data_IF_612846297266
#
_entry.id   IF_612846297266
#
_cell.length_a   1.000
_cell.length_b   1.000
_cell.length_c   1.000
_cell.angle_alpha   90.00
_cell.angle_beta   90.00
_cell.angle_gamma   90.00
#
_symmetry.space_group_name_H-M   'P 1'
#
loop_
_entity.id
_entity.type
_entity.pdbx_description
1 polymer ?
#
# COMPACT_ATOMS: atom_id res chain seq x y z
N UNK A 1 14.71 3.00 -3.69
CA UNK A 1 13.27 2.56 -3.92
C UNK A 1 13.92 2.18 -5.23
N UNK A 2 13.26 1.50 -5.62
CA UNK A 2 13.46 0.18 -6.68
C UNK A 2 11.85 0.87 -7.85
N UNK A 3 12.09 1.51 -8.79
CA UNK A 3 10.60 1.61 -9.32
C UNK A 3 10.67 1.22 -10.99
N UNK A 4 9.45 -0.01 -11.20
CA UNK A 4 9.67 -0.43 -12.11
C UNK A 4 8.70 0.52 -13.41
N UNK A 5 9.30 0.63 -14.58
CA UNK A 5 8.52 1.78 -16.03
C UNK A 5 7.87 0.58 -16.38
N UNK A 6 6.76 0.71 -17.03
CA UNK A 6 5.43 0.74 -17.31
C UNK A 6 4.99 1.63 -18.81
N UNK A 7 6.33 2.11 -19.91
CA UNK A 7 5.67 3.31 -20.67
C UNK A 7 6.14 4.21 -19.85
N UNK A 8 4.87 5.62 -19.40
CA UNK A 8 5.25 6.72 -18.65
C UNK A 8 4.70 6.33 -16.92
N UNK A 9 4.01 5.18 -16.61
CA UNK A 9 3.79 4.53 -15.12
C UNK A 9 5.10 3.94 -14.51
N UNK A 10 5.13 4.40 -13.36
CA UNK A 10 5.75 3.68 -12.59
C UNK A 10 5.49 2.68 -11.60
N UNK A 11 5.96 2.02 -11.28
CA UNK A 11 5.79 0.53 -10.62
C UNK A 11 6.28 0.69 -8.96
N UNK A 12 6.03 0.59 -8.29
CA UNK A 12 6.58 -0.01 -7.18
C UNK A 12 5.95 -0.65 -5.88
N UNK A 13 7.04 -1.22 -5.28
CA UNK A 13 5.92 -2.78 -4.25
C UNK A 13 5.80 -1.50 -2.84
N UNK A 14 5.05 -1.52 -2.13
CA UNK A 14 5.05 -1.01 -0.71
C UNK A 14 4.61 -2.38 -0.02
N UNK A 15 5.38 -1.59 1.08
CA UNK A 15 4.76 -2.78 2.47
C UNK A 15 4.07 -2.28 3.27
N UNK A 16 3.13 -2.64 3.72
CA UNK A 16 2.27 -1.67 4.56
C UNK A 16 1.65 -2.97 5.49
N UNK A 17 1.53 -2.43 6.94
CA UNK A 17 1.14 -3.36 8.07
C UNK A 17 0.06 -3.67 7.77
N UNK A 18 -0.33 -5.17 8.48
CA UNK A 18 -1.32 -6.03 8.60
C UNK A 18 -2.42 -5.31 9.55
N UNK A 19 -2.20 -4.04 10.06
CA UNK A 19 -3.67 -3.67 10.79
C UNK A 19 -3.65 -2.98 10.15
N UNK A 20 -2.63 -1.90 9.29
CA UNK A 20 -3.17 -0.95 8.66
C UNK A 20 -4.36 -1.40 7.38
N UNK A 21 -3.51 -2.70 7.01
CA UNK A 21 -4.34 -3.40 5.82
C UNK A 21 -5.69 -3.53 6.15
N UNK A 22 -6.16 -4.23 7.06
CA UNK A 22 -7.34 -4.89 8.11
C UNK A 22 -8.14 -3.20 8.28
N UNK A 23 -7.50 -2.72 8.58
CA UNK A 23 -8.57 -1.06 9.02
C UNK A 23 -8.72 -0.22 8.81
N UNK A 24 -7.48 -0.05 7.93
CA UNK A 24 -7.64 1.38 7.02
C UNK A 24 -6.82 2.05 7.40
N UNK A 25 -6.38 3.37 7.00
CA UNK A 25 -5.18 4.18 7.68
C UNK A 25 -4.62 5.23 6.38
N UNK A 26 -3.72 5.32 7.09
CA UNK A 26 -2.84 6.05 5.85
C UNK A 26 -1.50 5.54 6.16
N UNK A 27 -1.11 6.51 4.85
CA UNK A 27 0.61 5.43 4.61
C UNK A 27 1.24 7.15 3.80
N UNK A 28 2.50 7.38 4.71
CA UNK A 28 3.24 8.53 3.42
C UNK A 28 4.48 8.07 2.94
N UNK A 29 3.96 8.22 1.53
CA UNK A 29 5.62 7.99 0.50
C UNK A 29 6.15 8.99 0.23
N UNK A 30 7.22 8.94 0.06
CA UNK A 30 8.43 9.26 -0.90
C UNK A 30 8.24 9.22 -2.31
N UNK A 31 7.77 10.25 -3.46
CA UNK A 31 7.62 9.75 -4.90
C UNK A 31 8.68 10.95 -5.74
N UNK A 32 8.36 10.91 -6.70
CA UNK A 32 9.10 12.00 -7.67
C UNK A 32 8.72 13.30 -7.46
N UNK A 33 7.43 13.60 -7.07
CA UNK A 33 7.05 14.56 -6.96
C UNK A 33 7.38 15.07 -5.09
N UNK A 34 7.84 14.38 -4.39
CA UNK A 34 7.63 14.80 -3.37
C UNK A 34 6.63 13.43 -2.67
N UNK A 35 6.69 13.81 -1.24
CA UNK A 35 5.72 13.10 0.00
C UNK A 35 4.34 13.36 -0.34
N UNK A 36 3.85 12.31 -0.14
CA UNK A 36 2.36 12.07 -0.87
C UNK A 36 1.43 11.07 0.35
N UNK A 37 0.22 11.40 1.02
CA UNK A 37 -0.06 10.47 1.57
C UNK A 37 -1.09 10.11 0.80
N UNK A 38 -1.37 8.64 1.26
CA UNK A 38 -1.82 7.75 0.42
C UNK A 38 -2.48 6.66 1.57
N UNK A 39 -4.36 6.86 0.87
CA UNK A 39 -4.98 6.32 2.06
C UNK A 39 -5.06 5.11 1.53
N UNK A 40 -5.24 4.27 2.52
CA UNK A 40 -5.76 2.89 2.38
C UNK A 40 -6.69 2.51 2.87
N UNK A 41 -7.70 1.83 1.84
CA UNK A 41 -8.86 1.07 2.72
C UNK A 41 -8.87 0.28 3.71
N UNK A 42 -9.62 0.22 4.10
CA UNK A 42 -10.34 -1.19 5.36
C UNK A 42 -10.16 -2.53 4.32
N UNK A 43 -9.64 -3.99 4.67
CA UNK A 43 -9.78 -4.82 4.06
C UNK A 43 -9.40 -4.88 2.68
N UNK A 44 -8.54 -4.09 2.36
CA UNK A 44 -6.92 -3.93 1.84
C UNK A 44 -6.66 -5.62 1.54
N UNK A 45 -6.32 -5.99 0.26
CA UNK A 45 -5.80 -7.23 0.30
C UNK A 45 -4.34 -7.37 -0.24
N UNK A 46 -3.24 -8.40 -0.05
CA UNK A 46 -2.47 -8.68 -0.25
C UNK A 46 -2.20 -8.49 -1.94
N UNK A 47 -1.31 -8.12 -2.58
CA UNK A 47 -0.63 -8.73 -4.04
C UNK A 47 -2.11 -7.09 -4.51
N UNK A 48 -2.69 -6.35 -4.03
CA UNK A 48 -3.60 -5.36 -4.62
C UNK A 48 -3.10 -4.47 -5.56
N UNK A 49 -3.60 -3.98 -6.20
CA UNK A 49 -2.72 -2.63 -6.84
C UNK A 49 -3.21 -1.38 -6.51
N UNK A 50 -2.62 -0.54 -5.88
CA UNK A 50 -3.27 0.83 -5.86
C UNK A 50 -2.54 2.13 -6.95
N UNK A 51 -3.66 2.96 -7.20
CA UNK A 51 -3.01 3.64 -8.60
C UNK A 51 -3.16 5.11 -8.50
N UNK A 52 -1.97 5.55 -8.60
CA UNK A 52 -2.01 7.21 -8.03
C UNK A 52 -1.76 8.16 -9.62
N UNK A 53 -2.86 9.03 -9.77
CA UNK A 53 -2.46 9.18 -11.23
C UNK A 53 -1.60 10.93 -11.02
N UNK A 54 -0.93 10.80 -12.27
CA UNK A 54 -0.09 12.09 -12.46
C UNK A 54 1.07 11.84 -11.36
N UNK A 55 0.98 10.85 -10.65
CA UNK A 55 2.82 10.81 -10.01
C UNK A 55 3.70 9.31 -10.93
N UNK A 56 3.88 9.23 -11.83
CA UNK A 56 4.54 8.40 -12.85
C UNK A 56 5.19 9.35 -13.34
N UNK A 57 5.90 8.92 -14.74
CA UNK A 57 6.98 9.96 -15.16
C UNK A 57 6.07 11.23 -15.95
N UNK A 58 6.84 12.05 -16.20
CA UNK A 58 6.06 13.00 -17.15
C UNK A 58 6.20 12.84 -18.28
N UNK A 59 4.94 13.19 -18.88
CA UNK A 59 4.88 13.17 -20.13
C UNK A 59 5.91 13.72 -21.22
N UNK A 60 7.08 13.52 -21.70
CA UNK A 60 7.38 14.28 -22.99
C UNK A 60 6.62 15.10 -23.65
N UNK A 61 7.12 16.63 -23.69
CA UNK A 61 6.62 17.57 -24.56
C UNK A 61 4.90 17.85 -24.45
N UNK A 62 4.83 16.81 -23.04
CA UNK A 62 3.11 17.25 -22.57
C UNK A 62 3.31 17.32 -21.23
N UNK A 63 1.68 18.15 -21.55
CA UNK A 63 1.64 18.38 -20.19
C UNK A 63 1.05 16.99 -19.11
N UNK A 64 0.91 16.68 -18.06
CA UNK A 64 0.76 15.60 -17.40
C UNK A 64 1.95 14.67 -16.91
N UNK A 65 1.10 13.99 -16.61
CA UNK A 65 2.57 12.58 -15.89
C UNK A 65 1.69 11.33 -15.92
N UNK A 66 2.34 10.16 -16.02
CA UNK A 66 1.60 8.68 -15.94
C UNK A 66 1.31 8.44 -14.72
N UNK A 67 0.79 7.53 -14.32
CA UNK A 67 0.25 6.97 -13.31
C UNK A 67 1.58 6.48 -12.23
N UNK A 68 1.50 6.19 -10.84
CA UNK A 68 2.28 5.57 -10.09
C UNK A 68 1.37 4.09 -9.53
N UNK A 69 1.99 3.17 -9.70
CA UNK A 69 1.06 1.94 -9.62
C UNK A 69 1.80 1.42 -8.03
N UNK A 70 1.19 0.98 -6.73
CA UNK A 70 1.57 0.60 -5.96
C UNK A 70 1.50 -1.01 -5.49
N UNK A 71 2.17 -1.95 -5.64
CA UNK A 71 1.84 -2.82 -5.75
C UNK A 71 2.22 -3.56 -3.90
N UNK A 72 0.81 -3.54 -3.08
CA UNK A 72 0.77 -3.74 -1.79
C UNK A 72 1.39 -5.03 -1.20
N UNK A 73 2.14 -5.19 -1.04
CA UNK A 73 2.41 -5.92 0.24
C UNK A 73 2.26 -6.29 1.67
N UNK A 74 1.34 -7.04 2.12
CA UNK A 74 1.37 -6.93 3.72
C UNK A 74 2.31 -7.81 4.77
N UNK A 75 2.64 -7.18 5.94
CA UNK A 75 3.62 -7.56 6.13
C UNK A 75 3.60 -8.28 7.57
N UNK A 76 3.65 -9.28 8.30
CA UNK A 76 3.36 -9.19 9.59
C UNK A 76 4.46 -8.87 10.76
N UNK A 77 3.92 -8.99 11.70
CA UNK A 77 4.77 -8.29 12.59
C UNK A 77 5.71 -9.35 13.05
N UNK A 78 7.16 -9.49 13.13
CA UNK A 78 7.66 -10.77 13.95
C UNK A 78 7.51 -10.72 15.31
N UNK A 79 6.72 -10.19 16.37
CA UNK A 79 6.31 -10.45 17.47
C UNK A 79 5.12 -9.61 17.47
N UNK A 80 3.69 -10.76 18.23
CA UNK A 80 2.89 -10.06 18.97
C UNK A 80 2.94 -10.62 20.52
N UNK A 81 2.48 -9.56 21.19
CA UNK A 81 2.77 -9.32 22.78
C UNK A 81 1.50 -10.74 22.85
N UNK A 82 1.44 -11.17 24.08
CA UNK A 82 -0.02 -11.80 24.27
C UNK A 82 -1.03 -11.36 24.14
N UNK A 83 -1.03 -10.08 24.53
CA UNK A 83 -2.87 -9.79 24.31
C UNK A 83 -3.08 -9.75 23.27
N UNK A 84 -2.38 -8.98 22.31
CA UNK A 84 -2.50 -9.47 20.47
C UNK A 84 -2.97 -10.68 20.13
N UNK A 85 -2.19 -11.92 20.64
CA UNK A 85 -2.55 -12.73 20.22
C UNK A 85 -3.82 -13.17 20.53
N UNK A 86 -3.95 -13.29 21.95
CA UNK A 86 -5.62 -13.46 22.15
C UNK A 86 -6.57 -12.88 21.00
N UNK A 87 -6.57 -11.48 21.03
CA UNK A 87 -7.40 -10.53 20.25
C UNK A 87 -7.26 -10.82 18.80
N UNK A 88 -6.47 -11.40 18.39
CA UNK A 88 -6.09 -12.35 16.86
C UNK A 88 -6.90 -13.33 16.59
N UNK A 89 -6.75 -14.38 18.22
CA UNK A 89 -7.68 -15.16 18.32
C UNK A 89 -9.11 -15.43 18.08
N UNK A 90 -9.66 -14.65 19.43
CA UNK A 90 -11.11 -13.74 18.93
C UNK A 90 -11.62 -13.63 17.63
N UNK A 91 -10.67 -12.75 17.20
CA UNK A 91 -10.77 -12.22 15.54
C UNK A 91 -11.45 -13.41 14.38
N UNK A 92 -10.50 -14.92 14.91
CA UNK A 92 -10.63 -15.82 14.09
C UNK A 92 -12.10 -16.04 14.43
N UNK A 93 -11.96 -16.70 15.51
CA UNK A 93 -13.37 -17.44 15.84
C UNK A 93 -14.64 -16.62 15.40
N UNK A 94 -14.36 -15.49 15.12
CA UNK A 94 -15.49 -14.95 14.96
C UNK A 94 -15.63 -14.88 13.43
N UNK A 95 -14.51 -15.14 12.30
CA UNK A 95 -14.56 -15.04 11.19
C UNK A 95 -15.04 -16.57 10.72
N UNK A 96 -14.85 -17.25 11.46
CA UNK A 96 -14.93 -19.04 11.37
C UNK A 96 -16.04 -19.76 10.93
N UNK A 97 -17.01 -18.62 11.23
CA UNK A 97 -18.42 -18.78 10.76
C UNK A 97 -18.96 -18.85 9.13
#
# INVERSE_FOLDING_TARGET
YTYQRDGDDLIRNVNIDVYTAILGGKITLTTLKGDVNVPIKAQTQNNSTLRLKGLGMPHYGKEGAGSLLLKVQILLPEHFSAKELELIKEAQEQSAN
#
